data_IF_794968707537
#
_entry.id   IF_794968707537
#
_cell.length_a   1.000
_cell.length_b   1.000
_cell.length_c   1.000
_cell.angle_alpha   90.00
_cell.angle_beta   90.00
_cell.angle_gamma   90.00
#
_symmetry.space_group_name_H-M   'P 1'
#
loop_
_entity.id
_entity.type
_entity.pdbx_description
1 polymer ?
#
# COMPACT_ATOMS: atom_id res chain seq x y z
N UNK A 1 -3.63 4.96 -16.61
CA UNK A 1 -3.19 5.03 -15.28
C UNK A 1 -2.22 6.12 -15.10
N UNK A 2 -2.60 6.99 -14.89
CA UNK A 2 -1.79 8.12 -14.46
C UNK A 2 -1.28 8.44 -12.66
N UNK A 3 -0.87 7.07 -11.89
CA UNK A 3 -0.08 6.72 -10.69
C UNK A 3 0.35 5.01 -10.45
N UNK A 4 1.18 4.83 -9.46
CA UNK A 4 1.81 4.15 -8.99
C UNK A 4 0.91 3.66 -8.16
N UNK A 5 0.75 2.50 -7.52
CA UNK A 5 -0.18 1.66 -6.77
C UNK A 5 0.99 0.83 -5.95
N UNK A 6 0.62 0.85 -4.26
CA UNK A 6 1.46 -0.26 -3.58
C UNK A 6 0.07 -1.05 -3.19
N UNK A 7 0.22 -2.40 -2.99
CA UNK A 7 -1.01 -2.80 -2.52
C UNK A 7 -0.27 -3.47 -0.84
N UNK A 8 -0.29 -3.54 0.11
CA UNK A 8 0.92 -4.01 1.40
C UNK A 8 -0.08 -4.33 2.12
N UNK A 9 -0.14 -5.64 2.30
CA UNK A 9 -0.61 -6.54 4.00
C UNK A 9 -0.36 -5.06 4.98
N UNK A 10 -1.80 -5.17 5.97
CA UNK A 10 -2.03 -4.17 6.71
C UNK A 10 -0.99 -4.40 7.60
N UNK A 11 -0.42 -5.07 8.19
CA UNK A 11 0.46 -6.05 9.39
C UNK A 11 1.99 -6.14 8.76
N UNK A 12 2.67 -5.45 7.39
CA UNK A 12 3.26 -5.10 7.25
C UNK A 12 4.09 -3.45 7.34
N UNK A 13 4.11 -3.81 8.72
CA UNK A 13 4.76 -2.33 9.31
C UNK A 13 5.63 -1.46 8.69
N UNK A 14 7.01 -2.41 8.40
CA UNK A 14 8.31 -1.91 7.60
C UNK A 14 7.76 -1.69 6.37
N UNK A 15 7.10 -1.95 5.20
CA UNK A 15 6.77 -1.76 3.99
C UNK A 15 5.82 -0.15 4.00
N UNK A 16 5.17 0.00 5.12
CA UNK A 16 3.59 1.16 5.30
C UNK A 16 5.00 1.74 5.51
N UNK A 17 5.83 2.15 6.50
CA UNK A 17 6.89 3.14 7.09
C UNK A 17 7.58 3.40 5.39
N UNK A 18 8.28 2.17 5.03
CA UNK A 18 8.80 3.12 3.55
C UNK A 18 8.39 3.68 2.65
N UNK A 19 6.66 3.45 2.55
CA UNK A 19 6.01 4.15 1.03
C UNK A 19 5.88 5.34 1.89
N UNK A 20 5.77 5.79 2.76
CA UNK A 20 5.24 6.71 3.19
C UNK A 20 6.13 7.45 3.68
N UNK A 21 7.51 7.36 3.92
CA UNK A 21 8.57 8.00 3.61
C UNK A 21 9.49 8.50 2.21
N UNK A 22 8.63 7.66 1.05
CA UNK A 22 8.90 7.74 0.22
C UNK A 22 8.24 8.77 -0.57
N UNK A 23 6.87 9.10 -0.04
CA UNK A 23 5.70 9.79 -0.43
C UNK A 23 4.65 9.50 -0.82
N UNK A 24 4.32 8.39 -0.82
CA UNK A 24 2.92 7.38 -1.29
C UNK A 24 1.93 7.87 0.16
N UNK A 25 0.49 8.32 -0.88
CA UNK A 25 -0.63 8.81 0.36
C UNK A 25 -1.24 7.53 0.25
N UNK A 26 -2.14 7.40 1.07
CA UNK A 26 -3.25 5.70 1.67
C UNK A 26 -4.25 6.39 0.98
N UNK A 27 -4.69 5.34 0.16
CA UNK A 27 -6.13 5.30 -0.33
C UNK A 27 -7.30 5.22 0.35
N UNK A 28 -6.64 4.03 0.83
CA UNK A 28 -8.11 2.88 2.14
C UNK A 28 -7.26 1.58 2.14
N UNK A 29 -8.34 1.20 2.74
CA UNK A 29 -7.59 -0.61 3.30
C UNK A 29 -9.01 -1.51 2.29
N UNK A 30 -8.74 -2.71 1.72
CA UNK A 30 -9.47 -3.53 1.62
C UNK A 30 -8.97 -4.33 2.59
N UNK A 31 -10.71 -4.78 3.14
CA UNK A 31 -10.70 -6.01 4.17
C UNK A 31 -11.26 -7.06 3.64
N UNK A 32 -10.65 -8.03 4.47
CA UNK A 32 -10.51 -9.57 4.37
C UNK A 32 -9.95 -9.98 2.85
N UNK A 33 -9.33 -9.33 2.27
CA UNK A 33 -9.05 -9.47 0.73
C UNK A 33 -8.54 -10.50 0.13
N UNK A 34 -7.72 -11.49 0.97
CA UNK A 34 -7.06 -12.59 1.14
C UNK A 34 -7.13 -13.37 2.38
N UNK A 35 -6.97 -14.80 1.92
CA UNK A 35 -6.70 -15.84 2.76
C UNK A 35 -5.45 -15.89 3.07
N UNK A 36 -4.85 -16.03 4.26
CA UNK A 36 -3.47 -16.70 4.80
C UNK A 36 -3.76 -17.86 5.34
N UNK A 37 -3.47 -19.04 3.70
CA UNK A 37 -3.31 -20.37 4.27
C UNK A 37 -3.07 -20.81 5.56
N UNK A 38 -1.54 -19.77 6.04
CA UNK A 38 -0.45 -19.88 7.03
C UNK A 38 -0.85 -19.59 8.50
N UNK A 39 -1.67 -18.50 8.15
CA UNK A 39 -2.12 -18.28 9.86
C UNK A 39 -3.66 -18.62 10.09
N UNK A 40 -4.11 -19.23 8.96
CA UNK A 40 -5.66 -19.42 8.66
C UNK A 40 -6.93 -18.57 8.77
N UNK A 41 -6.61 -17.44 8.60
CA UNK A 41 -7.10 -16.26 8.54
C UNK A 41 -6.91 -15.22 7.21
N UNK A 42 -8.11 -14.44 6.89
CA UNK A 42 -8.28 -13.30 6.11
C UNK A 42 -7.79 -12.16 6.58
N UNK A 43 -6.89 -11.50 5.63
CA UNK A 43 -5.76 -10.48 5.77
C UNK A 43 -6.06 -9.41 4.74
N UNK A 44 -6.13 -8.41 5.53
CA UNK A 44 -6.19 -6.87 5.07
C UNK A 44 -5.15 -6.49 3.95
N UNK A 45 -5.71 -5.52 3.35
CA UNK A 45 -4.68 -4.86 2.28
C UNK A 45 -4.82 -3.52 2.59
N UNK A 46 -3.68 -2.82 2.81
CA UNK A 46 -3.52 -1.08 2.53
C UNK A 46 -2.75 -1.07 1.28
N UNK A 47 -3.67 -0.43 0.66
CA UNK A 47 -3.56 0.35 -0.76
C UNK A 47 -3.26 1.79 -0.66
N UNK A 48 -1.99 2.20 -1.12
CA UNK A 48 -1.16 3.28 -1.37
C UNK A 48 -0.95 3.74 -2.29
N UNK A 49 -0.99 4.97 -3.28
CA UNK A 49 -0.67 5.55 -4.61
C UNK A 49 0.03 6.72 -4.44
N UNK A 50 0.78 7.24 -5.71
CA UNK A 50 1.67 8.10 -5.76
C UNK A 50 1.10 8.65 -7.18
N UNK A 51 0.70 9.76 -7.53
CA UNK A 51 0.28 10.34 -9.19
C UNK A 51 1.53 10.60 -9.53
N UNK A 52 1.36 10.88 -10.97
CA UNK A 52 2.91 10.95 -11.95
C UNK A 52 3.34 12.73 -11.77
N UNK A 53 2.53 13.45 -11.24
CA UNK A 53 3.02 14.97 -10.98
C UNK A 53 3.79 15.34 -9.47
N UNK A 54 3.87 14.23 -8.87
CA UNK A 54 4.20 13.72 -7.24
C UNK A 54 5.35 13.74 -7.68
N UNK A 55 6.09 11.75 -8.41
CA UNK A 55 7.16 11.57 -8.37
C UNK A 55 8.32 12.19 -9.01
N UNK A 56 7.19 13.05 -10.37
CA UNK A 56 7.68 13.49 -11.20
C UNK A 56 8.08 15.23 -10.74
N UNK A 57 8.53 15.65 -9.46
CA UNK A 57 8.63 16.60 -9.26
C UNK A 57 10.28 16.28 -7.93
N UNK A 58 10.32 15.28 -7.50
CA UNK A 58 10.93 14.97 -7.32
C UNK A 58 12.57 14.45 -7.69
N UNK A 59 12.62 14.69 -8.73
CA UNK A 59 13.59 14.47 -9.64
C UNK A 59 14.26 16.54 -10.19
#
# INVERSE_FOLDING_TARGET
MNKIIAMIDRDNFPSIALVKKIGFCEDGVLREHYYNYQMGEYGNISVYSMLRKEYMKQN
#
